data_IF_981146365325
#
_entry.id   IF_981146365325
#
_cell.length_a   1.000
_cell.length_b   1.000
_cell.length_c   1.000
_cell.angle_alpha   90.00
_cell.angle_beta   90.00
_cell.angle_gamma   90.00
#
_symmetry.space_group_name_H-M   'P 1'
#
loop_
_entity.id
_entity.type
_entity.pdbx_description
1 polymer ?
#
# COMPACT_ATOMS: atom_id res chain seq x y z
N UNK A 1 17.29 -28.08 0.11
CA UNK A 1 17.00 -27.22 0.81
C UNK A 1 17.00 -25.66 -0.50
N UNK A 2 15.57 -25.32 -0.74
CA UNK A 2 15.91 -24.33 -2.13
C UNK A 2 15.09 -23.32 -1.43
N UNK A 3 16.00 -22.33 -0.96
CA UNK A 3 15.02 -20.80 -0.79
C UNK A 3 14.51 -20.31 -1.80
N UNK A 4 13.53 -20.50 -1.92
CA UNK A 4 12.40 -19.48 -3.04
C UNK A 4 12.60 -18.20 -2.51
N UNK A 5 13.48 -17.02 -3.08
CA UNK A 5 13.54 -15.69 -3.35
C UNK A 5 12.23 -15.77 -4.09
N UNK A 6 11.44 -15.21 -2.82
CA UNK A 6 10.27 -14.06 -3.42
C UNK A 6 10.86 -13.15 -4.68
N UNK A 7 10.99 -13.33 -5.71
CA UNK A 7 11.08 -12.09 -6.35
C UNK A 7 9.88 -11.29 -6.38
N UNK A 8 10.31 -10.06 -6.13
CA UNK A 8 9.19 -8.95 -5.89
C UNK A 8 8.58 -8.55 -7.30
N UNK A 9 7.58 -8.86 -7.79
CA UNK A 9 7.23 -8.90 -9.35
C UNK A 9 7.02 -6.56 -9.39
N UNK A 10 7.19 -6.45 -10.24
CA UNK A 10 7.13 -4.67 -10.07
C UNK A 10 5.71 -4.14 -10.22
N UNK A 11 5.52 -3.11 -9.89
CA UNK A 11 4.16 -2.71 -9.76
C UNK A 11 3.00 -2.26 -10.76
N UNK A 12 4.09 -2.62 -11.68
CA UNK A 12 3.24 -3.23 -13.00
C UNK A 12 2.16 -4.41 -13.06
N UNK A 13 2.61 -5.31 -12.53
CA UNK A 13 1.74 -6.60 -12.33
C UNK A 13 0.79 -6.10 -11.72
N UNK A 14 0.48 -5.59 -10.50
CA UNK A 14 -0.30 -4.96 -9.27
C UNK A 14 -1.71 -4.44 -10.14
N UNK A 15 -1.43 -4.09 -10.85
CA UNK A 15 -2.25 -2.89 -11.07
C UNK A 15 -3.13 -3.05 -12.90
N UNK A 16 -4.21 -3.40 -12.43
CA UNK A 16 -4.96 -3.87 -13.80
C UNK A 16 -4.88 -2.50 -14.65
N UNK A 17 -4.84 -2.63 -16.26
CA UNK A 17 -4.26 -1.93 -17.13
C UNK A 17 -5.52 -0.49 -17.75
N UNK A 18 -6.97 -0.78 -16.21
CA UNK A 18 -7.94 -0.21 -16.06
C UNK A 18 -8.34 0.98 -15.52
N UNK A 19 -7.57 1.49 -14.76
CA UNK A 19 -6.86 2.00 -13.64
C UNK A 19 -6.94 3.66 -14.65
N UNK A 20 -8.19 3.88 -14.99
CA UNK A 20 -8.28 5.19 -15.96
C UNK A 20 -9.60 5.75 -14.77
N UNK A 21 -9.17 6.93 -14.15
CA UNK A 21 -10.20 8.05 -13.52
C UNK A 21 -11.32 7.71 -12.47
N UNK A 22 -10.82 6.60 -11.48
CA UNK A 22 -12.01 6.04 -10.40
C UNK A 22 -10.97 4.67 -10.02
N UNK A 23 -9.82 4.90 -9.31
CA UNK A 23 -9.14 3.57 -8.47
C UNK A 23 -10.34 3.55 -7.50
N UNK A 24 -10.83 2.50 -7.57
CA UNK A 24 -11.59 1.77 -6.74
C UNK A 24 -10.58 1.85 -4.67
N UNK A 25 -11.52 2.10 -3.81
CA UNK A 25 -11.22 2.78 -2.85
C UNK A 25 -10.51 1.29 -1.98
N UNK A 26 -11.21 0.13 -2.57
CA UNK A 26 -10.50 -1.29 -1.88
C UNK A 26 -9.51 -1.81 -2.04
N UNK A 27 -9.20 -1.38 -3.41
CA UNK A 27 -8.11 -1.60 -4.45
C UNK A 27 -6.92 -0.77 -3.87
N UNK A 28 -7.18 0.20 -3.69
CA UNK A 28 -6.54 1.06 -3.36
C UNK A 28 -5.45 1.13 -1.63
N UNK A 29 -6.70 0.55 -1.10
CA UNK A 29 -6.28 0.19 0.36
C UNK A 29 -5.77 -1.07 0.26
N UNK A 30 -5.19 -1.70 -0.36
CA UNK A 30 -5.04 -3.22 -0.76
C UNK A 30 -3.65 -3.09 -0.89
N UNK A 31 -3.66 -2.15 -1.77
CA UNK A 31 -2.38 -1.95 -2.24
C UNK A 31 -1.54 -1.24 -1.40
N UNK A 32 -1.96 -0.46 -0.62
CA UNK A 32 -1.46 0.46 0.12
C UNK A 32 -0.81 -0.24 1.94
N UNK A 33 -1.58 -1.55 1.64
CA UNK A 33 -1.26 -2.36 2.90
C UNK A 33 -0.24 -3.28 2.14
N UNK A 34 0.17 -3.50 0.87
CA UNK A 34 1.31 -4.57 0.32
C UNK A 34 2.42 -3.77 0.16
N UNK A 35 2.46 -2.74 0.17
CA UNK A 35 3.77 -1.61 -0.31
C UNK A 35 4.06 -1.10 1.28
N UNK A 36 3.22 -1.01 2.36
CA UNK A 36 3.61 -0.70 3.88
C UNK A 36 3.82 -2.05 4.20
N UNK A 37 3.39 -3.26 4.19
CA UNK A 37 3.83 -4.83 4.73
C UNK A 37 5.16 -4.94 4.64
N UNK A 38 4.90 -4.61 3.22
CA UNK A 38 6.71 -5.07 2.43
C UNK A 38 8.00 -4.50 2.58
N UNK A 39 7.94 -3.07 3.65
CA UNK A 39 8.55 -2.30 4.47
C UNK A 39 8.58 -2.40 5.98
N UNK A 40 9.35 -3.34 6.62
CA UNK A 40 8.96 -3.66 7.64
C UNK A 40 9.04 -2.06 9.00
N UNK A 41 10.02 -0.93 8.87
CA UNK A 41 10.17 0.26 9.20
C UNK A 41 8.69 1.18 8.95
N UNK A 42 7.97 0.66 7.84
CA UNK A 42 6.82 1.47 7.04
C UNK A 42 7.18 2.06 5.86
N UNK A 43 6.61 2.91 4.64
CA UNK A 43 6.77 3.17 3.78
C UNK A 43 6.70 4.56 3.53
N UNK A 44 7.65 5.58 3.45
CA UNK A 44 7.47 7.21 2.98
C UNK A 44 6.36 7.32 1.41
N UNK A 45 5.47 8.39 1.97
CA UNK A 45 4.71 8.77 0.59
C UNK A 45 5.08 8.83 -0.70
N UNK A 46 6.51 9.07 -1.01
CA UNK A 46 7.47 8.73 -1.97
C UNK A 46 7.36 7.40 -2.59
N UNK A 47 7.58 6.69 -1.75
CA UNK A 47 8.05 5.48 -1.69
C UNK A 47 6.69 4.60 -2.47
N UNK A 48 5.70 4.92 -1.85
CA UNK A 48 4.22 4.34 -1.90
C UNK A 48 3.69 5.22 -3.47
N UNK A 49 4.24 6.62 -3.44
CA UNK A 49 3.86 7.04 -4.29
C UNK A 49 4.75 6.27 -5.93
N UNK A 50 5.91 6.27 -6.01
CA UNK A 50 6.67 5.08 -7.00
C UNK A 50 5.52 3.85 -7.04
N UNK A 51 5.32 3.42 -6.14
CA UNK A 51 4.74 1.67 -5.83
C UNK A 51 3.45 1.89 -6.98
N UNK A 52 2.78 3.38 -6.73
CA UNK A 52 1.49 3.66 -7.59
C UNK A 52 1.56 4.61 -8.44
N UNK A 53 2.12 4.83 -9.35
CA UNK A 53 2.74 5.58 -10.77
C UNK A 53 1.05 6.16 -11.00
N UNK A 54 0.19 5.45 -11.19
CA UNK A 54 -1.01 5.90 -11.77
C UNK A 54 -1.87 6.51 -10.65
N UNK A 55 -2.01 6.56 -10.06
CA UNK A 55 -2.35 7.31 -9.05
C UNK A 55 -2.30 9.05 -8.37
N UNK A 56 -3.36 10.04 -8.50
CA UNK A 56 -3.38 11.37 -8.42
C UNK A 56 -2.39 11.38 -6.73
N UNK A 57 -1.81 12.26 -6.18
CA UNK A 57 -1.58 12.84 -4.89
C UNK A 57 -2.56 12.67 -4.56
N UNK A 58 -3.56 13.16 -4.70
CA UNK A 58 -4.55 13.21 -3.88
C UNK A 58 -5.38 12.58 -3.26
N UNK A 59 -6.10 11.26 -4.72
CA UNK A 59 -6.32 10.15 -4.22
C UNK A 59 -5.52 9.32 -3.51
N UNK A 60 -4.09 8.69 -3.33
CA UNK A 60 -3.27 8.54 -2.32
C UNK A 60 -3.11 8.88 -1.24
N UNK A 61 -3.38 10.34 -0.97
CA UNK A 61 -3.27 11.12 0.19
C UNK A 61 -4.93 10.39 0.91
N UNK A 62 -6.30 10.57 0.13
CA UNK A 62 -7.27 10.35 0.72
C UNK A 62 -7.31 8.39 0.99
N UNK A 63 -6.78 7.77 0.65
CA UNK A 63 -6.48 6.54 0.90
C UNK A 63 -5.64 6.21 2.17
N UNK A 64 -4.37 6.93 2.25
CA UNK A 64 -3.75 6.86 3.49
C UNK A 64 -4.72 7.72 4.86
N UNK A 65 -5.18 8.38 4.89
CA UNK A 65 -5.97 9.38 5.36
C UNK A 65 -7.17 8.30 5.77
N UNK A 66 -8.07 7.76 5.29
CA UNK A 66 -8.75 6.59 5.35
C UNK A 66 -8.45 5.39 6.24
N UNK A 67 -7.25 4.42 5.79
CA UNK A 67 -6.69 3.78 6.44
C UNK A 67 -6.02 4.57 7.89
N UNK A 68 -5.38 5.24 8.01
CA UNK A 68 -5.56 6.15 8.98
C UNK A 68 -6.64 6.01 10.67
N UNK A 69 -7.79 7.00 9.63
CA UNK A 69 -8.94 6.84 10.64
C UNK A 69 -9.69 5.19 10.81
N UNK A 70 -9.02 4.65 9.57
CA UNK A 70 -9.95 3.09 10.51
C UNK A 70 -8.40 2.20 11.38
N UNK A 71 -7.42 3.19 11.56
CA UNK A 71 -6.81 2.45 12.64
C UNK A 71 -6.36 1.46 12.16
N UNK A 72 -6.05 1.42 10.42
CA UNK A 72 -4.99 0.46 9.86
C UNK A 72 -3.29 0.65 9.48
N UNK A 73 -3.82 1.80 9.45
CA UNK A 73 -1.78 2.58 8.80
C UNK A 73 -1.64 3.52 10.16
N UNK A 74 -0.73 4.00 10.68
CA UNK A 74 -0.05 4.97 11.81
C UNK A 74 1.06 6.15 10.53
N UNK A 75 0.69 7.17 10.83
CA UNK A 75 1.06 8.18 9.88
C UNK A 75 1.88 9.03 11.23
N UNK A 76 3.16 8.76 10.91
CA UNK A 76 4.35 9.42 11.72
C UNK A 76 5.25 10.38 10.81
N UNK A 77 5.27 11.90 10.87
CA UNK A 77 5.92 12.68 9.75
C UNK A 77 5.69 12.22 8.61
N UNK A 78 6.17 11.96 7.51
CA UNK A 78 6.69 11.72 5.93
C UNK A 78 6.31 9.91 6.07
N UNK A 79 6.59 9.24 7.22
CA UNK A 79 6.14 7.59 7.13
C UNK A 79 5.00 7.53 7.40
N UNK A 80 4.28 6.31 6.78
CA UNK A 80 3.83 5.71 7.14
C UNK A 80 3.92 4.48 6.94
N UNK A 81 3.35 3.50 8.69
CA UNK A 81 3.79 2.29 9.17
C UNK A 81 2.40 1.42 9.41
N UNK A 82 2.32 0.29 9.15
CA UNK A 82 1.33 -0.77 9.96
C UNK A 82 0.79 -0.45 11.05
N UNK A 83 -0.29 -0.20 11.67
CA UNK A 83 -0.43 -0.99 12.90
C UNK A 83 -0.82 -2.34 13.29
N UNK A 84 -0.82 -2.52 14.61
CA UNK A 84 -0.88 -4.17 15.04
C UNK A 84 -2.01 -4.69 14.01
N UNK A 85 -3.65 -3.48 13.93
CA UNK A 85 -4.49 -3.84 13.21
C UNK A 85 -4.58 -3.77 11.80
N UNK A 86 -3.71 -2.85 11.34
CA UNK A 86 -2.77 -3.07 9.53
C UNK A 86 -2.57 -4.49 9.38
N UNK A 87 -1.40 -4.86 9.81
CA UNK A 87 -0.52 -6.02 9.57
C UNK A 87 -1.50 -7.33 9.71
N UNK A 88 -2.67 -7.47 10.67
CA UNK A 88 -3.89 -8.38 11.01
C UNK A 88 -4.61 -8.42 9.54
N UNK A 89 -4.85 -7.17 8.84
CA UNK A 89 -5.43 -6.70 7.61
C UNK A 89 -4.88 -7.28 6.38
N UNK A 90 -3.46 -6.68 6.24
CA UNK A 90 -2.55 -7.07 5.58
C UNK A 90 -2.30 -8.33 5.14
N UNK A 91 -2.18 -9.30 6.63
CA UNK A 91 -1.83 -10.81 6.41
C UNK A 91 -3.14 -11.48 5.86
N UNK A 92 -4.24 -11.29 6.04
CA UNK A 92 -6.02 -11.86 5.14
C UNK A 92 -6.01 -11.37 4.22
N UNK A 93 -5.10 -10.53 3.27
CA UNK A 93 -5.10 -9.81 2.26
C UNK A 93 -4.07 -10.59 1.39
N UNK A 94 -3.32 -11.54 2.05
CA UNK A 94 -1.53 -11.80 0.96
C UNK A 94 -1.86 -13.38 1.61
#
# INVERSE_FOLDING_TARGET
MVFSKKTWTGPEDILPSTLGSGAQPDMLRSVLLEIVAGNDDGATFAEIRQATPRLTSKELAGAVRDAAIDGVVDVVGQRVSLTPLGRRAAKAIL
#
